data_IF_925128160817
#
_entry.id   IF_925128160817
#
_cell.length_a   1.000
_cell.length_b   1.000
_cell.length_c   1.000
_cell.angle_alpha   90.00
_cell.angle_beta   90.00
_cell.angle_gamma   90.00
#
_symmetry.space_group_name_H-M   'P 1'
#
loop_
_entity.id
_entity.type
_entity.pdbx_description
1 polymer ?
#
# COMPACT_ATOMS: atom_id res chain seq x y z
N UNK A 1 4.06 19.13 3.47
CA UNK A 1 4.29 18.02 3.76
C UNK A 1 5.26 17.21 3.52
N UNK A 2 5.97 16.50 4.58
CA UNK A 2 7.08 16.02 4.41
C UNK A 2 6.95 14.20 3.96
N UNK A 3 8.11 13.49 3.55
CA UNK A 3 7.31 12.35 3.24
C UNK A 3 6.87 11.57 4.68
N UNK A 4 7.20 11.62 5.18
CA UNK A 4 6.99 11.22 6.78
C UNK A 4 5.22 11.40 7.07
N UNK A 5 4.78 12.29 6.95
CA UNK A 5 3.71 12.83 7.21
C UNK A 5 2.24 12.28 6.10
N UNK A 6 3.04 11.85 4.40
CA UNK A 6 2.50 11.93 3.49
C UNK A 6 2.16 10.19 4.00
N UNK A 7 3.14 9.38 4.50
CA UNK A 7 3.02 7.82 4.33
C UNK A 7 1.68 7.57 5.83
N UNK A 8 2.30 8.65 7.13
CA UNK A 8 0.99 8.59 7.80
C UNK A 8 -0.42 8.63 7.46
N UNK A 9 -0.87 10.02 6.65
CA UNK A 9 -1.77 10.11 6.05
C UNK A 9 -2.81 8.57 5.20
N UNK A 10 -1.73 8.13 4.01
CA UNK A 10 -2.07 7.01 3.23
C UNK A 10 -2.81 5.73 4.70
N UNK A 11 -1.61 5.80 5.17
CA UNK A 11 -1.70 4.69 5.93
C UNK A 11 -2.92 4.35 7.39
N UNK A 12 -3.09 5.91 7.48
CA UNK A 12 -4.50 6.15 8.32
C UNK A 12 -5.82 6.05 7.23
N UNK A 13 -5.99 6.03 5.82
CA UNK A 13 -6.77 6.30 4.97
C UNK A 13 -7.22 4.33 4.74
N UNK A 14 -6.24 3.63 4.95
CA UNK A 14 -5.64 2.34 4.71
C UNK A 14 -6.48 1.83 5.81
N UNK A 15 -6.23 2.11 6.67
CA UNK A 15 -6.87 1.72 8.06
C UNK A 15 -8.10 1.61 8.19
N UNK A 16 -8.65 3.12 7.69
CA UNK A 16 -9.84 3.44 7.67
C UNK A 16 -10.67 2.75 6.45
N UNK A 17 -10.15 1.76 5.60
CA UNK A 17 -10.73 1.13 4.44
C UNK A 17 -11.16 -0.53 4.92
N UNK A 18 -10.22 -0.84 5.89
CA UNK A 18 -10.10 -1.69 6.61
C UNK A 18 -11.48 -1.78 7.82
N UNK A 19 -11.79 -0.92 8.43
CA UNK A 19 -12.41 -0.74 9.77
C UNK A 19 -13.71 -0.93 8.89
N UNK A 20 -14.05 -0.16 7.92
CA UNK A 20 -14.75 -0.53 7.19
C UNK A 20 -15.06 -1.76 6.79
N UNK A 21 -14.21 -2.74 6.28
CA UNK A 21 -14.84 -3.97 6.19
C UNK A 21 -14.88 -5.03 7.27
N UNK A 22 -13.95 -4.46 8.26
CA UNK A 22 -14.59 -5.31 9.75
C UNK A 22 -15.52 -5.26 9.79
N UNK A 23 -16.44 -4.46 10.03
CA UNK A 23 -17.69 -3.62 10.34
C UNK A 23 -18.84 -4.23 9.09
N UNK A 24 -18.30 -4.95 8.25
CA UNK A 24 -19.26 -5.38 7.07
C UNK A 24 -19.63 -7.04 7.68
N UNK A 25 -20.77 -7.23 7.61
CA UNK A 25 -21.57 -8.63 7.54
C UNK A 25 -20.87 -9.53 7.21
N UNK A 26 -20.81 -9.34 5.87
CA UNK A 26 -20.12 -10.45 5.19
C UNK A 26 -18.69 -9.68 4.54
N UNK A 27 -17.80 -9.37 5.23
CA UNK A 27 -16.65 -8.84 5.18
C UNK A 27 -15.31 -10.36 4.95
N UNK A 28 -14.39 -9.21 4.25
CA UNK A 28 -13.14 -10.84 3.49
C UNK A 28 -12.24 -10.85 4.83
N UNK A 29 -12.57 -9.81 5.87
CA UNK A 29 -11.96 -10.41 7.10
C UNK A 29 -11.92 -9.55 8.13
N UNK A 30 -11.52 -9.79 9.26
CA UNK A 30 -11.22 -8.90 10.39
C UNK A 30 -10.22 -8.27 10.92
N UNK A 31 -10.33 -7.06 11.22
CA UNK A 31 -9.55 -5.82 11.65
C UNK A 31 -9.73 -4.90 12.96
N UNK A 32 -9.28 -5.92 14.01
CA UNK A 32 -9.87 -5.13 15.31
C UNK A 32 -9.15 -3.72 15.54
N UNK A 33 -8.14 -3.68 15.16
CA UNK A 33 -7.39 -2.59 15.26
C UNK A 33 -7.80 -1.34 14.13
N UNK A 34 -8.10 -1.96 13.04
CA UNK A 34 -8.48 -0.64 12.43
C UNK A 34 -8.50 0.61 12.58
N UNK A 35 -10.24 0.64 13.28
CA UNK A 35 -10.68 1.60 13.74
C UNK A 35 -9.86 2.98 14.51
N UNK A 36 -9.07 1.93 15.45
CA UNK A 36 -8.25 3.00 16.27
C UNK A 36 -6.88 3.43 15.56
N UNK A 37 -6.35 2.53 14.64
CA UNK A 37 -5.57 3.18 13.77
C UNK A 37 -5.69 4.50 12.56
N UNK A 38 -7.01 4.03 12.31
CA UNK A 38 -7.32 5.46 11.22
C UNK A 38 -7.26 6.59 12.05
N UNK A 39 -7.79 6.85 12.63
CA UNK A 39 -8.06 8.14 13.34
C UNK A 39 -9.68 9.02 12.73
N UNK A 40 -9.72 10.13 13.47
CA UNK A 40 -11.20 10.84 12.94
C UNK A 40 -10.26 11.17 10.98
N UNK A 41 -9.32 11.40 11.03
CA UNK A 41 -8.47 11.98 9.66
C UNK A 41 -9.05 10.49 8.40
N UNK A 42 -8.22 9.59 8.93
CA UNK A 42 -8.22 8.68 7.76
C UNK A 42 -9.90 8.01 7.34
N UNK A 43 -11.04 8.31 8.60
CA UNK A 43 -12.15 8.28 8.05
C UNK A 43 -12.63 9.12 7.60
N UNK A 44 -12.78 10.42 7.45
CA UNK A 44 -12.58 11.66 7.03
C UNK A 44 -12.37 11.69 5.08
N UNK A 45 -11.06 11.00 4.95
CA UNK A 45 -10.54 10.44 3.90
C UNK A 45 -11.19 9.56 3.21
N UNK A 46 -11.88 8.76 3.90
CA UNK A 46 -12.44 7.20 3.08
C UNK A 46 -14.13 8.07 2.67
N UNK A 47 -14.56 8.49 3.07
CA UNK A 47 -15.57 9.21 2.61
C UNK A 47 -15.78 10.18 1.01
N UNK A 48 -14.38 10.33 0.72
CA UNK A 48 -14.18 10.72 -0.47
C UNK A 48 -13.85 10.19 -1.73
N UNK A 49 -13.63 8.91 -1.34
CA UNK A 49 -13.59 7.76 -1.99
C UNK A 49 -14.70 6.67 -2.77
N UNK A 50 -14.59 6.44 -3.92
CA UNK A 50 -15.29 5.92 -4.48
C UNK A 50 -15.48 4.55 -4.00
N UNK A 51 -16.93 3.81 -3.86
CA UNK A 51 -16.34 2.07 -3.32
C UNK A 51 -15.83 1.09 -4.15
N UNK A 52 -15.21 1.95 -5.88
CA UNK A 52 -13.91 1.07 -6.51
C UNK A 52 -12.99 0.98 -6.28
N UNK A 53 -12.46 1.91 -5.81
CA UNK A 53 -11.16 2.61 -5.78
C UNK A 53 -10.54 1.64 -4.07
N UNK A 54 -11.61 1.24 -3.08
CA UNK A 54 -11.56 0.69 -2.20
C UNK A 54 -11.38 -0.88 -2.43
N UNK A 55 -12.13 -1.19 -3.41
CA UNK A 55 -11.83 -2.83 -3.66
C UNK A 55 -10.24 -3.28 -3.93
N UNK A 56 -9.31 -3.24 -4.13
CA UNK A 56 -8.26 -3.51 -4.54
C UNK A 56 -7.64 -3.38 -2.78
N UNK A 57 -7.72 -2.44 -1.91
CA UNK A 57 -7.18 -2.51 -1.20
C UNK A 57 -7.67 -3.29 0.12
N UNK A 58 -9.03 -4.04 -0.21
CA UNK A 58 -9.82 -5.20 0.44
C UNK A 58 -8.97 -6.35 0.13
N UNK A 59 -9.21 -6.59 -1.27
CA UNK A 59 -8.47 -7.94 -1.93
C UNK A 59 -6.82 -7.80 -1.39
N UNK A 60 -5.86 -6.88 -1.34
CA UNK A 60 -4.70 -6.72 -0.79
C UNK A 60 -4.54 -7.48 0.50
N UNK A 61 -5.19 -7.04 1.29
CA UNK A 61 -5.36 -6.98 2.54
C UNK A 61 -5.52 -8.97 3.36
N UNK A 62 -6.88 -9.64 2.34
CA UNK A 62 -7.33 -10.83 2.71
C UNK A 62 -6.01 -11.78 2.27
N UNK A 63 -5.36 -11.18 0.94
CA UNK A 63 -4.21 -12.45 0.81
C UNK A 63 -2.85 -12.19 1.07
N UNK A 64 -2.71 -10.81 1.37
CA UNK A 64 -1.36 -10.95 2.38
C UNK A 64 -1.02 -10.97 3.55
N UNK A 65 -2.02 -10.10 4.50
CA UNK A 65 -2.10 -10.18 5.99
C UNK A 65 -1.57 -11.41 6.96
N UNK A 66 -2.25 -12.21 6.19
CA UNK A 66 -2.18 -13.95 6.96
C UNK A 66 -0.28 -14.53 6.88
N UNK A 67 0.11 -13.53 5.81
CA UNK A 67 1.33 -14.29 5.84
C UNK A 67 2.06 -13.35 6.41
N UNK A 68 1.84 -12.24 7.25
CA UNK A 68 2.93 -11.31 7.80
C UNK A 68 2.97 -12.07 9.96
N UNK A 69 4.27 -12.88 9.75
CA UNK A 69 4.50 -13.59 10.84
C UNK A 69 5.51 -12.52 12.08
N UNK A 70 6.38 -11.87 11.58
CA UNK A 70 7.25 -11.27 12.02
C UNK A 70 7.40 -9.51 11.63
N UNK A 71 7.94 -8.97 12.70
CA UNK A 71 8.05 -7.46 12.20
C UNK A 71 9.47 -6.94 12.42
N UNK A 72 10.42 -6.06 11.65
CA UNK A 72 11.24 -5.04 12.14
C UNK A 72 11.17 -3.38 11.88
N UNK A 73 11.52 -3.01 12.99
CA UNK A 73 11.48 -1.34 12.63
C UNK A 73 12.43 -1.26 12.21
N UNK A 74 12.41 -0.52 10.96
CA UNK A 74 13.32 0.12 10.60
C UNK A 74 12.94 1.49 9.52
N UNK A 75 13.74 2.61 8.89
CA UNK A 75 13.62 3.09 7.89
C UNK A 75 14.36 2.74 6.86
N UNK A 76 13.46 2.23 5.79
CA UNK A 76 14.15 1.78 4.77
C UNK A 76 14.81 2.92 3.93
N UNK A 77 15.03 4.20 4.20
CA UNK A 77 16.59 4.57 3.84
C UNK A 77 17.40 4.90 4.25
N UNK A 78 17.84 4.14 5.64
CA UNK A 78 19.03 4.10 6.28
C UNK A 78 19.59 2.44 5.94
N UNK A 79 20.58 2.32 6.40
CA UNK A 79 21.19 0.52 6.84
C UNK A 79 20.06 0.34 7.92
N UNK A 80 19.72 -1.05 7.12
CA UNK A 80 18.52 -1.46 7.55
C UNK A 80 18.74 -2.81 7.58
N UNK A 81 19.23 -3.84 6.81
CA UNK A 81 19.54 -5.42 6.28
C UNK A 81 20.15 -5.92 7.84
N UNK A 82 20.98 -5.17 8.31
CA UNK A 82 21.63 -5.88 9.61
C UNK A 82 20.26 -6.17 10.43
N UNK A 83 19.20 -5.26 11.01
CA UNK A 83 17.91 -5.84 11.56
C UNK A 83 17.44 -6.96 10.80
N UNK A 84 17.50 -7.26 9.73
CA UNK A 84 16.72 -8.40 9.14
C UNK A 84 17.47 -9.86 9.30
N UNK A 85 19.05 -9.45 9.21
CA UNK A 85 19.66 -11.10 9.77
C UNK A 85 19.61 -10.91 10.89
N UNK A 86 20.01 -9.90 12.26
CA UNK A 86 19.39 -10.30 13.56
C UNK A 86 18.42 -11.32 13.95
N UNK A 87 16.81 -10.97 12.99
CA UNK A 87 15.90 -11.80 13.55
C UNK A 87 15.95 -13.15 12.51
N UNK A 88 17.24 -13.18 12.06
CA UNK A 88 17.18 -14.63 11.28
C UNK A 88 16.97 -14.67 10.02
N UNK A 89 16.48 -13.92 9.14
CA UNK A 89 16.61 -13.81 8.03
C UNK A 89 18.23 -14.26 7.22
N UNK A 90 17.77 -15.46 6.08
CA UNK A 90 18.89 -16.15 5.92
C UNK A 90 18.97 -16.06 4.28
N UNK A 91 20.26 -15.19 3.86
CA UNK A 91 20.87 -14.82 2.61
C UNK A 91 20.70 -15.98 1.14
N UNK A 92 20.96 -17.12 1.86
CA UNK A 92 21.31 -18.23 1.61
C UNK A 92 20.08 -19.07 1.11
N UNK A 93 18.77 -18.67 1.92
CA UNK A 93 17.27 -19.45 1.36
C UNK A 93 16.37 -18.27 0.72
N UNK A 94 16.30 -19.68 -0.77
CA UNK A 94 15.28 -18.01 -1.40
C UNK A 94 14.03 -17.60 -0.89
N UNK A 95 13.96 -16.29 -1.11
CA UNK A 95 13.02 -15.31 -0.55
C UNK A 95 11.96 -14.91 -1.93
N UNK A 96 10.57 -14.61 -1.76
CA UNK A 96 9.67 -13.74 -1.95
C UNK A 96 9.89 -12.34 -1.48
N UNK A 97 10.45 -10.96 -2.39
CA UNK A 97 10.10 -9.89 -1.43
C UNK A 97 9.05 -9.18 -1.86
N UNK A 98 8.08 -8.75 -1.21
CA UNK A 98 6.99 -8.34 -2.00
C UNK A 98 7.15 -6.42 -1.59
N UNK A 99 6.90 -5.45 -2.23
CA UNK A 99 7.37 -4.26 -2.10
C UNK A 99 6.12 -3.66 -2.64
N UNK A 100 5.19 -3.27 -2.29
CA UNK A 100 3.95 -2.90 -2.31
C UNK A 100 3.46 -1.36 -1.71
N UNK A 101 2.81 -0.74 -2.13
CA UNK A 101 2.39 0.50 -1.57
C UNK A 101 3.33 1.45 -1.11
N UNK A 102 5.17 1.11 -1.77
CA UNK A 102 6.33 1.64 -1.87
C UNK A 102 6.83 2.63 -2.08
N UNK A 103 6.86 2.67 -3.67
CA UNK A 103 8.00 3.34 -4.89
C UNK A 103 7.06 4.57 -4.80
N UNK A 104 5.64 4.73 -4.87
CA UNK A 104 5.32 6.41 -5.16
C UNK A 104 5.11 7.31 -4.20
N UNK A 105 6.10 7.00 -2.93
CA UNK A 105 6.89 7.50 -2.15
C UNK A 105 8.71 8.38 -2.12
N UNK A 106 8.82 7.52 -2.75
CA UNK A 106 10.14 7.09 -2.90
C UNK A 106 11.01 8.29 -4.14
N UNK A 107 12.28 9.04 -3.57
CA UNK A 107 12.89 9.30 -5.07
C UNK A 107 13.43 8.34 -5.74
N UNK A 108 13.88 8.70 -6.95
CA UNK A 108 14.70 7.43 -7.82
C UNK A 108 15.96 6.96 -7.27
N UNK A 109 16.31 7.86 -6.44
CA UNK A 109 18.17 7.84 -5.33
C UNK A 109 17.68 6.55 -4.13
N UNK A 110 16.74 7.03 -3.79
CA UNK A 110 15.79 5.83 -2.59
C UNK A 110 15.83 4.42 -3.48
N UNK A 111 14.90 4.71 -4.52
CA UNK A 111 14.42 3.49 -4.81
C UNK A 111 15.92 2.82 -5.19
N UNK A 112 16.79 3.01 -5.99
CA UNK A 112 17.90 2.40 -6.29
C UNK A 112 18.75 1.77 -5.03
N UNK A 113 18.77 2.28 -4.11
CA UNK A 113 19.67 2.67 -2.65
C UNK A 113 18.96 1.05 -1.98
N UNK A 114 17.40 1.20 -2.38
CA UNK A 114 16.64 0.21 -1.45
C UNK A 114 16.75 -1.17 -2.15
N UNK A 115 16.29 -1.05 -3.59
CA UNK A 115 17.19 -2.49 -4.75
C UNK A 115 18.36 -3.10 -4.80
N UNK A 116 19.08 -2.19 -4.52
CA UNK A 116 20.50 -2.73 -4.46
C UNK A 116 20.51 -3.41 -3.10
N UNK A 117 20.00 -2.74 -2.08
CA UNK A 117 19.95 -3.54 -0.60
C UNK A 117 19.23 -5.07 -0.72
N UNK A 118 18.15 -5.28 -1.41
CA UNK A 118 17.01 -6.37 -1.55
C UNK A 118 18.12 -6.80 -2.29
N UNK A 119 18.72 -6.30 -3.35
CA UNK A 119 19.83 -7.52 -4.70
C UNK A 119 20.79 -8.06 -3.14
N UNK A 120 21.93 -7.60 -2.63
CA UNK A 120 22.24 -8.33 -1.88
C UNK A 120 22.20 -9.17 -0.62
N UNK A 121 20.34 -9.67 -0.65
CA UNK A 121 19.68 -10.14 0.45
C UNK A 121 19.38 -11.26 0.20
N UNK A 122 19.76 -11.25 -1.88
CA UNK A 122 18.81 -12.19 -2.43
C UNK A 122 19.61 -13.28 -2.85
N UNK A 123 19.05 -14.54 -2.50
CA UNK A 123 19.62 -15.74 -2.66
C UNK A 123 19.04 -15.78 -4.17
N UNK A 124 19.79 -16.82 -4.94
CA UNK A 124 19.08 -17.59 -6.71
C UNK A 124 18.17 -18.36 -6.07
N UNK A 125 17.27 -18.17 -7.00
CA UNK A 125 15.74 -18.60 -6.87
C UNK A 125 14.86 -17.78 -6.58
N UNK A 126 15.29 -16.55 -5.58
CA UNK A 126 13.90 -15.67 -5.21
C UNK A 126 13.44 -14.92 -6.02
N UNK A 127 12.43 -14.42 -5.73
CA UNK A 127 11.18 -13.34 -6.52
C UNK A 127 10.90 -12.09 -5.87
N UNK A 128 10.71 -11.04 -6.74
CA UNK A 128 9.88 -10.02 -6.52
C UNK A 128 9.32 -9.45 -6.87
N UNK A 129 7.73 -9.29 -6.18
CA UNK A 129 6.90 -8.95 -6.27
C UNK A 129 6.91 -6.95 -5.94
N UNK A 130 6.26 -6.43 -7.09
CA UNK A 130 5.94 -4.85 -7.12
C UNK A 130 4.64 -4.66 -7.22
N UNK A 131 4.37 -3.28 -6.73
CA UNK A 131 2.88 -2.99 -7.38
C UNK A 131 3.07 -2.70 -8.85
N UNK A 132 1.73 -3.03 -9.56
CA UNK A 132 1.12 -2.35 -10.99
C UNK A 132 0.91 -0.76 -10.75
N UNK A 133 2.02 -0.35 -11.23
CA UNK A 133 1.64 1.21 -11.28
C UNK A 133 0.98 1.32 -12.55
N UNK A 134 -0.14 2.25 -13.03
CA UNK A 134 -0.29 2.87 -14.04
C UNK A 134 0.56 3.89 -14.41
N UNK A 135 0.55 3.84 -15.52
CA UNK A 135 1.39 5.33 -16.15
C UNK A 135 1.02 6.49 -15.34
N UNK A 136 -0.21 6.77 -15.48
CA UNK A 136 -0.68 7.88 -14.70
C UNK A 136 -0.58 8.56 -13.52
N UNK A 137 0.17 7.42 -12.63
CA UNK A 137 0.45 7.35 -11.33
C UNK A 137 1.85 8.03 -11.08
N UNK A 138 2.62 8.05 -12.14
CA UNK A 138 4.32 8.68 -11.88
C UNK A 138 4.85 9.65 -12.43
N UNK A 139 3.39 10.52 -12.50
CA UNK A 139 3.36 12.05 -13.04
C UNK A 139 3.42 12.83 -11.79
N UNK A 140 2.90 12.69 -10.88
CA UNK A 140 3.07 13.30 -9.44
C UNK A 140 2.51 12.36 -8.50
N UNK A 141 3.64 11.89 -7.10
CA UNK A 141 2.91 11.41 -5.85
C UNK A 141 1.66 11.71 -5.02
N UNK A 142 1.27 13.03 -5.71
CA UNK A 142 -0.20 13.67 -4.98
C UNK A 142 -1.94 13.21 -6.65
N UNK A 143 -1.16 12.22 -7.86
CA UNK A 143 -1.94 12.00 -8.84
C UNK A 143 -2.84 10.77 -8.04
N UNK A 144 -2.52 10.17 -7.24
CA UNK A 144 -3.01 8.67 -6.59
C UNK A 144 -4.23 9.13 -6.05
N UNK A 145 -4.39 10.42 -5.11
CA UNK A 145 -5.18 10.74 -4.12
C UNK A 145 -6.28 12.12 -5.20
N UNK A 146 -5.47 12.85 -6.04
CA UNK A 146 -6.53 13.65 -7.15
C UNK A 146 -7.50 13.08 -8.11
N UNK A 147 -6.56 11.81 -8.35
CA UNK A 147 -7.80 11.05 -9.68
C UNK A 147 -9.42 10.69 -9.49
N UNK A 148 -8.98 10.23 -8.07
CA UNK A 148 -10.27 9.71 -7.46
C UNK A 148 -11.28 11.02 -6.96
N UNK A 149 -10.97 11.77 -6.88
CA UNK A 149 -11.49 13.03 -6.70
C UNK A 149 -12.02 14.10 -7.85
N UNK A 150 -11.54 13.37 -9.04
CA UNK A 150 -11.92 14.63 -10.31
C UNK A 150 -12.43 14.07 -11.41
N UNK A 151 -12.68 12.71 -11.73
CA UNK A 151 -13.65 12.33 -12.88
C UNK A 151 -14.61 11.99 -12.02
N UNK A 152 -15.50 13.48 -12.92
CA UNK A 152 -17.25 12.84 -12.56
C UNK A 152 -17.17 11.79 -13.49
N UNK A 153 -18.57 11.02 -13.09
CA UNK A 153 -19.00 9.75 -13.97
C UNK A 153 -19.63 10.35 -15.17
N UNK A 154 -19.57 9.60 -16.60
CA UNK A 154 -19.34 9.76 -17.49
C UNK A 154 -21.19 10.35 -17.70
N UNK A 155 -21.87 11.03 -18.33
CA UNK A 155 -22.87 11.65 -18.13
C UNK A 155 -23.67 10.34 -19.36
N UNK A 156 -24.26 9.92 -19.02
CA UNK A 156 -24.77 8.48 -20.11
C UNK A 156 -26.02 9.52 -19.96
N UNK A 157 -25.82 10.19 -21.62
CA UNK A 157 -27.51 11.08 -22.16
C UNK A 157 -27.70 9.65 -22.92
N UNK A 158 -29.11 9.09 -22.35
CA UNK A 158 -29.41 8.17 -23.27
C UNK A 158 -30.37 8.88 -24.08
N UNK A 159 -30.21 9.12 -25.27
CA UNK A 159 -30.64 9.26 -26.93
C UNK A 159 -31.67 8.55 -26.60
N UNK A 160 -33.29 8.70 -25.77
CA UNK A 160 -34.35 7.74 -26.86
C UNK A 160 -34.29 8.21 -27.95
N UNK A 161 -34.28 6.94 -28.67
CA UNK A 161 -34.74 6.84 -30.03
C UNK A 161 -36.23 6.04 -30.21
N UNK A 162 -36.98 6.63 -30.64
CA UNK A 162 -38.43 6.18 -31.38
C UNK A 162 -38.19 5.92 -32.65
#
# INVERSE_FOLDING_TARGET
MNQREFVGKTAQLMAAIRAMEHERKEGLFTDPFAAKLAGSEGFAMLEQLLPRDRAYILVRTRFFDDFIMETVNADLNQPWEHLLLEKGYQVTIPSVFLVEGLFLYLEEAQVHSLMQRISKLTAPGSHLGLDLLDRGALKTPQGLVQKTLKDEPPVVTGKSSA
#
